data_IF_390587408560
#
_entry.id   IF_390587408560
#
_cell.length_a   1.000
_cell.length_b   1.000
_cell.length_c   1.000
_cell.angle_alpha   90.00
_cell.angle_beta   90.00
_cell.angle_gamma   90.00
#
_symmetry.space_group_name_H-M   'P 1'
#
loop_
_entity.id
_entity.type
_entity.pdbx_description
1 polymer ?
#
# COMPACT_ATOMS: atom_id res chain seq x y z
N UNK A 1 6.74 -18.28 73.93
CA UNK A 1 5.44 -17.30 72.95
C UNK A 1 6.14 -16.66 71.68
N UNK A 2 5.97 -17.36 69.98
CA UNK A 2 6.57 -17.01 69.49
C UNK A 2 6.02 -16.18 68.54
N UNK A 3 6.17 -14.97 68.48
CA UNK A 3 5.18 -14.19 67.26
C UNK A 3 5.84 -14.34 65.64
N UNK A 4 4.71 -14.87 64.79
CA UNK A 4 5.19 -14.92 63.17
C UNK A 4 4.40 -14.21 62.59
N UNK A 5 5.24 -12.80 62.12
CA UNK A 5 5.21 -11.96 61.58
C UNK A 5 4.92 -12.61 59.91
N UNK A 6 3.89 -12.39 59.60
CA UNK A 6 3.28 -12.83 58.03
C UNK A 6 4.06 -11.87 57.12
N UNK A 7 4.33 -11.47 56.41
CA UNK A 7 4.64 -10.33 55.34
C UNK A 7 4.33 -10.86 54.09
N UNK A 8 2.60 -9.85 53.64
CA UNK A 8 2.17 -10.13 52.47
C UNK A 8 2.31 -8.94 51.31
N UNK A 9 3.42 -10.01 50.67
CA UNK A 9 3.69 -9.23 49.46
C UNK A 9 2.75 -9.27 48.03
N UNK A 10 2.43 -7.98 48.44
CA UNK A 10 1.59 -7.31 47.17
C UNK A 10 2.21 -7.02 45.59
N UNK A 11 2.03 -7.83 44.75
CA UNK A 11 2.53 -8.11 43.17
C UNK A 11 1.44 -7.44 42.40
N UNK A 12 1.85 -6.10 42.09
CA UNK A 12 1.37 -5.46 41.47
C UNK A 12 1.91 -5.57 39.85
N UNK A 13 0.94 -6.02 39.06
CA UNK A 13 0.82 -5.89 37.82
C UNK A 13 0.74 -4.97 36.80
N UNK A 14 1.57 -4.82 36.16
CA UNK A 14 1.77 -3.71 35.69
C UNK A 14 1.58 -4.02 33.95
N UNK A 15 0.07 -3.86 33.94
CA UNK A 15 -0.64 -3.80 32.40
C UNK A 15 0.34 -3.09 31.45
N UNK A 16 0.81 -3.26 30.71
CA UNK A 16 1.66 -2.70 29.55
C UNK A 16 -0.09 -2.54 28.42
N UNK A 17 -0.65 -1.30 28.15
CA UNK A 17 -1.33 -0.89 27.20
C UNK A 17 -0.04 -0.56 26.08
N UNK A 18 -0.49 -1.38 25.07
CA UNK A 18 0.47 -1.39 24.15
C UNK A 18 -0.48 -0.51 23.16
N UNK A 19 -0.21 1.40 23.04
CA UNK A 19 -0.63 1.58 22.03
C UNK A 19 -0.71 1.12 20.81
N UNK A 20 -1.32 0.57 20.34
CA UNK A 20 -1.26 0.24 18.59
C UNK A 20 -1.19 1.90 18.19
N UNK A 21 -0.17 2.27 17.91
CA UNK A 21 0.24 3.42 16.81
C UNK A 21 -0.12 3.27 15.16
N UNK A 22 -1.39 3.85 14.59
CA UNK A 22 -1.58 3.91 13.51
C UNK A 22 -0.80 4.89 12.75
N UNK A 23 0.49 4.26 12.25
CA UNK A 23 1.41 4.75 11.19
C UNK A 23 1.29 4.54 10.25
N UNK A 24 1.07 5.56 8.99
CA UNK A 24 0.97 5.08 7.74
C UNK A 24 2.43 4.84 7.46
N UNK A 25 2.64 4.01 6.17
CA UNK A 25 3.63 3.31 6.01
C UNK A 25 4.12 4.37 4.73
N UNK A 26 5.20 4.20 4.39
CA UNK A 26 5.99 4.85 3.35
C UNK A 26 5.84 3.92 2.33
N UNK A 27 5.39 4.91 1.10
CA UNK A 27 4.95 4.66 -0.01
C UNK A 27 5.89 3.47 -0.66
N UNK A 28 7.32 3.90 -0.16
CA UNK A 28 8.60 2.81 -0.86
C UNK A 28 8.25 0.85 -0.17
N UNK A 29 7.68 1.36 1.12
CA UNK A 29 7.60 -0.11 1.90
C UNK A 29 6.08 -0.92 1.50
N UNK A 30 5.11 0.00 0.33
CA UNK A 30 3.88 -0.71 0.05
C UNK A 30 4.36 -1.56 -0.94
N UNK A 31 3.56 -3.08 -0.75
CA UNK A 31 3.82 -4.39 -2.25
C UNK A 31 3.07 -4.81 -2.45
N UNK A 32 2.77 -5.31 -3.65
CA UNK A 32 1.84 -5.65 -4.55
C UNK A 32 0.87 -6.68 -3.41
N UNK A 33 -0.47 -6.75 -3.74
CA UNK A 33 -1.65 -7.01 -2.59
C UNK A 33 -1.70 -6.45 -1.36
N UNK A 34 -1.10 -5.70 -1.39
CA UNK A 34 -1.96 -4.19 -0.26
C UNK A 34 -2.71 -3.36 -0.76
N UNK A 35 -3.70 -3.63 0.27
CA UNK A 35 -5.15 -2.96 0.56
C UNK A 35 -5.34 -1.89 0.97
N UNK A 36 -5.76 -0.39 0.17
CA UNK A 36 -5.41 1.08 0.69
C UNK A 36 -6.42 1.70 0.81
N UNK A 37 -6.62 2.37 1.27
CA UNK A 37 -7.48 3.59 1.21
C UNK A 37 -7.51 4.49 -0.44
N UNK A 38 -8.65 4.51 -1.27
CA UNK A 38 -8.61 5.73 -1.67
C UNK A 38 -7.58 7.14 -1.48
N UNK A 39 -8.25 7.66 -0.82
CA UNK A 39 -7.89 8.82 0.12
C UNK A 39 -6.81 9.37 0.46
N UNK A 40 -5.92 7.84 0.89
CA UNK A 40 -4.64 8.37 0.92
C UNK A 40 -3.43 8.31 -0.36
N UNK A 41 -4.34 8.16 -1.12
CA UNK A 41 -3.96 8.33 -2.28
C UNK A 41 -3.79 9.35 -2.89
N UNK A 42 -4.72 10.69 -2.76
CA UNK A 42 -5.32 11.95 -3.22
C UNK A 42 -4.15 12.61 -2.80
N UNK A 43 -3.31 13.85 -4.08
CA UNK A 43 -2.77 14.81 -4.26
C UNK A 43 -1.79 14.61 -4.81
N UNK A 44 -0.82 15.78 -5.40
CA UNK A 44 0.58 15.70 -6.14
C UNK A 44 1.39 14.87 -6.23
N UNK A 45 1.60 14.45 -4.42
CA UNK A 45 2.56 14.15 -4.00
C UNK A 45 2.01 13.00 -2.80
N UNK A 46 2.59 11.44 -3.37
CA UNK A 46 1.71 10.63 -2.40
C UNK A 46 3.22 10.25 -1.44
N UNK A 47 3.63 10.61 -0.06
CA UNK A 47 4.77 9.84 0.46
C UNK A 47 4.54 8.42 1.50
N UNK A 48 3.13 8.33 1.49
CA UNK A 48 2.71 7.59 2.58
C UNK A 48 1.35 7.11 2.28
N UNK A 49 0.77 5.90 2.52
CA UNK A 49 -0.14 5.42 2.81
C UNK A 49 -0.47 4.49 3.55
N UNK A 50 -1.43 4.15 4.53
CA UNK A 50 -1.71 3.04 5.30
C UNK A 50 -2.17 1.34 4.54
N UNK A 51 -1.64 0.86 4.55
CA UNK A 51 -1.81 -0.50 4.57
C UNK A 51 -3.09 -1.11 5.22
N UNK A 52 -4.11 -1.87 4.57
CA UNK A 52 -5.39 -2.26 5.50
C UNK A 52 -5.53 -3.26 4.85
N UNK A 53 -5.63 -4.52 5.83
CA UNK A 53 -6.06 -5.81 6.06
C UNK A 53 -7.27 -5.50 5.06
N UNK A 54 -6.35 -7.01 3.64
CA UNK A 54 -7.65 -6.57 2.32
C UNK A 54 -9.38 -7.72 3.32
N UNK A 55 -9.60 -8.14 3.58
CA UNK A 55 -10.28 -9.04 4.67
C UNK A 55 -11.60 -7.34 5.32
N UNK A 56 -10.74 -6.18 5.35
CA UNK A 56 -11.44 -5.36 5.98
C UNK A 56 -12.08 -3.95 4.91
N UNK A 57 -13.24 -3.24 5.09
CA UNK A 57 -13.26 -2.59 3.68
C UNK A 57 -12.67 -1.53 3.22
N UNK A 58 -11.57 -1.21 2.21
CA UNK A 58 -11.29 -0.66 0.81
C UNK A 58 -11.36 -0.73 -0.34
N UNK A 59 -10.68 0.71 -0.75
CA UNK A 59 -11.01 0.70 -2.31
C UNK A 59 -10.05 0.99 -2.67
N UNK A 60 -9.12 0.41 -2.68
CA UNK A 60 -7.64 0.60 -3.69
C UNK A 60 -7.14 -0.80 -3.26
N UNK A 61 -6.39 -1.27 -4.25
CA UNK A 61 -5.62 -2.44 -4.27
C UNK A 61 -4.13 -2.24 -4.57
N UNK A 62 -2.65 -2.65 -4.43
CA UNK A 62 -1.73 -2.56 -5.60
C UNK A 62 -2.19 -4.28 -5.89
N UNK A 63 -2.15 -3.92 -7.71
CA UNK A 63 -2.10 -5.18 -7.92
C UNK A 63 -0.32 -5.87 -9.20
N UNK A 64 0.27 -4.82 -9.18
CA UNK A 64 1.21 -4.82 -10.00
C UNK A 64 2.46 -4.22 -9.59
N UNK A 65 4.03 -4.14 -9.93
CA UNK A 65 4.75 -3.36 -9.57
C UNK A 65 5.80 -3.60 -11.09
N UNK A 66 5.92 -2.44 -10.91
CA UNK A 66 6.85 -2.05 -12.21
C UNK A 66 8.57 -1.67 -11.79
N UNK A 67 9.80 -2.63 -11.68
CA UNK A 67 10.98 -1.92 -11.23
C UNK A 67 11.98 -1.23 -12.52
N UNK A 68 11.82 0.06 -12.79
CA UNK A 68 13.36 0.64 -13.78
C UNK A 68 14.58 0.12 -13.60
N UNK A 69 14.97 0.01 -14.33
CA UNK A 69 16.96 -0.13 -14.45
C UNK A 69 17.56 1.11 -15.11
N UNK A 70 19.03 1.08 -14.65
CA UNK A 70 19.54 2.13 -14.50
C UNK A 70 19.77 2.91 -13.21
N UNK A 71 20.97 3.98 -13.46
CA UNK A 71 21.18 4.74 -12.35
C UNK A 71 20.59 5.98 -12.56
N UNK A 72 21.16 6.52 -13.45
CA UNK A 72 19.97 8.02 -14.47
C UNK A 72 18.67 8.05 -14.49
N UNK A 73 17.88 8.91 -13.98
CA UNK A 73 16.68 9.29 -13.69
C UNK A 73 15.81 9.26 -15.57
N UNK A 74 15.50 8.48 -16.40
CA UNK A 74 14.82 8.62 -17.49
C UNK A 74 14.28 9.62 -18.32
N UNK A 75 13.23 10.51 -16.61
CA UNK A 75 12.72 11.62 -17.45
C UNK A 75 11.74 11.46 -16.85
N UNK A 76 10.45 12.07 -16.62
CA UNK A 76 9.04 11.76 -16.24
C UNK A 76 8.42 11.50 -17.58
N UNK A 77 8.35 11.89 -18.61
CA UNK A 77 7.68 11.10 -19.38
C UNK A 77 7.96 9.48 -19.89
N UNK A 78 8.95 9.76 -19.79
CA UNK A 78 9.43 8.24 -19.91
C UNK A 78 8.74 7.17 -18.96
N UNK A 79 8.83 7.70 -17.85
CA UNK A 79 8.48 7.25 -16.58
C UNK A 79 6.90 6.50 -16.19
N UNK A 80 6.02 8.27 -16.70
CA UNK A 80 4.98 7.92 -17.01
C UNK A 80 4.36 6.71 -18.58
N UNK A 81 4.75 6.91 -19.64
CA UNK A 81 4.17 6.35 -20.72
C UNK A 81 5.01 4.89 -20.46
N UNK A 82 6.00 4.02 -19.51
CA UNK A 82 5.96 2.82 -19.82
C UNK A 82 5.59 2.27 -18.18
N UNK A 83 5.19 3.51 -17.14
CA UNK A 83 4.09 2.95 -16.04
C UNK A 83 2.81 2.74 -16.10
N UNK A 84 2.21 3.67 -17.43
CA UNK A 84 1.31 3.36 -18.15
C UNK A 84 1.15 2.38 -19.14
N UNK A 85 1.77 1.66 -19.59
CA UNK A 85 2.20 0.81 -20.77
C UNK A 85 1.88 -0.38 -19.60
N UNK A 86 2.94 -0.93 -18.69
CA UNK A 86 3.03 -2.08 -17.28
C UNK A 86 1.68 -2.39 -16.91
N UNK A 87 1.34 -1.22 -16.63
CA UNK A 87 -0.03 -1.08 -15.80
C UNK A 87 -1.23 -1.64 -16.55
N UNK A 88 -1.47 -1.02 -17.69
CA UNK A 88 -2.80 -1.61 -18.47
C UNK A 88 -2.23 -2.56 -18.88
N UNK A 89 -1.05 -3.26 -19.31
CA UNK A 89 -1.10 -4.71 -19.82
C UNK A 89 -1.42 -5.71 -18.54
N UNK A 90 -1.06 -5.69 -17.13
CA UNK A 90 -0.98 -6.29 -15.57
C UNK A 90 -2.26 -5.68 -15.40
N UNK A 91 -3.22 -5.13 -15.63
CA UNK A 91 -4.93 -4.75 -15.33
C UNK A 91 -5.40 -5.56 -15.95
N UNK A 92 -5.44 -6.13 -17.53
CA UNK A 92 -5.80 -7.77 -17.84
C UNK A 92 -5.74 -8.71 -16.90
N UNK A 93 -4.71 -8.82 -16.86
CA UNK A 93 -4.30 -10.39 -16.31
C UNK A 93 -4.75 -10.47 -14.89
N UNK A 94 -4.59 -9.26 -14.24
CA UNK A 94 -5.54 -8.95 -12.70
C UNK A 94 -6.87 -9.48 -12.32
N UNK A 95 -7.33 -8.26 -13.52
CA UNK A 95 -8.81 -8.12 -13.05
C UNK A 95 -9.44 -9.15 -13.81
N UNK A 96 -8.82 -9.93 -15.21
CA UNK A 96 -9.70 -10.94 -15.90
C UNK A 96 -10.62 -10.03 -16.94
N UNK A 97 -10.33 -8.78 -17.45
CA UNK A 97 -11.22 -7.97 -18.27
C UNK A 97 -10.27 -7.02 -18.98
N UNK A 98 -9.88 -6.67 -20.05
CA UNK A 98 -9.45 -5.70 -20.54
C UNK A 98 -9.87 -3.83 -20.10
N UNK A 99 -8.78 -3.00 -19.72
CA UNK A 99 -9.50 -2.24 -18.95
C UNK A 99 -10.32 -1.42 -19.62
N UNK A 100 -10.60 -0.73 -20.97
CA UNK A 100 -11.67 -0.47 -21.93
C UNK A 100 -12.46 -1.21 -21.73
N UNK A 101 -12.70 -2.65 -20.87
CA UNK A 101 -14.14 -3.13 -20.67
C UNK A 101 -14.68 -3.55 -18.85
N UNK A 102 -13.70 -2.73 -18.35
CA UNK A 102 -13.85 -2.85 -17.05
C UNK A 102 -14.52 -1.56 -16.16
N UNK A 103 -15.46 -1.84 -15.45
CA UNK A 103 -16.00 -0.45 -14.28
C UNK A 103 -14.85 -0.10 -13.55
N UNK A 104 -13.62 -1.35 -13.44
CA UNK A 104 -12.45 -0.46 -12.40
C UNK A 104 -11.55 0.36 -13.16
N UNK A 105 -11.21 1.25 -12.42
CA UNK A 105 -10.28 2.01 -12.96
C UNK A 105 -8.45 1.72 -12.52
N UNK A 106 -7.49 2.02 -12.76
CA UNK A 106 -6.75 2.16 -11.87
C UNK A 106 -5.63 3.79 -11.82
N UNK A 107 -5.06 3.84 -10.88
CA UNK A 107 -3.85 4.78 -10.91
C UNK A 107 -2.71 4.14 -10.64
N UNK A 108 -1.63 4.86 -10.33
CA UNK A 108 0.06 4.96 -10.42
C UNK A 108 0.62 5.72 -9.21
N UNK A 109 1.49 4.95 -8.77
CA UNK A 109 2.36 5.85 -8.04
C UNK A 109 3.83 5.45 -8.91
N UNK A 110 4.43 6.60 -9.11
CA UNK A 110 5.66 6.03 -10.04
C UNK A 110 6.68 6.98 -9.27
N UNK A 111 8.31 6.88 -9.66
CA UNK A 111 9.43 7.58 -9.45
C UNK A 111 9.40 9.03 -10.15
N UNK A 112 9.26 9.66 -8.81
CA UNK A 112 10.13 11.23 -9.07
C UNK A 112 11.31 11.19 -9.41
N UNK A 113 11.80 12.32 -10.14
CA UNK A 113 13.47 12.63 -10.03
C UNK A 113 14.15 12.86 -8.60
N UNK A 114 12.82 13.10 -7.94
CA UNK A 114 13.95 13.61 -6.81
C UNK A 114 13.50 12.10 -5.78
N UNK A 115 12.63 11.32 -5.73
CA UNK A 115 12.82 10.41 -5.42
C UNK A 115 13.89 9.04 -5.31
N UNK A 116 13.52 9.64 -7.06
CA UNK A 116 14.65 8.94 -7.63
C UNK A 116 16.27 8.57 -7.12
N UNK A 117 16.72 10.08 -6.70
CA UNK A 117 17.94 10.74 -6.66
C UNK A 117 17.88 10.21 -5.04
N UNK A 118 16.97 10.54 -4.12
CA UNK A 118 17.16 10.48 -2.48
C UNK A 118 17.21 9.64 -2.06
N UNK A 119 16.32 8.75 -2.43
CA UNK A 119 15.72 7.30 -2.07
C UNK A 119 15.95 6.37 -2.68
N UNK A 120 16.14 6.36 -3.41
CA UNK A 120 16.76 4.91 -4.60
C UNK A 120 15.21 4.71 -4.89
N UNK A 121 14.19 5.01 -5.42
CA UNK A 121 13.15 4.79 -5.71
C UNK A 121 13.11 4.93 -7.35
N UNK A 122 13.11 3.41 -7.66
CA UNK A 122 13.05 2.48 -9.40
C UNK A 122 11.69 1.99 -9.46
N UNK A 123 10.66 2.11 -8.21
CA UNK A 123 9.56 1.28 -8.61
C UNK A 123 8.21 2.05 -8.74
N UNK A 124 7.50 1.49 -9.95
CA UNK A 124 6.50 1.98 -9.78
C UNK A 124 5.15 1.00 -9.62
N UNK A 125 4.01 1.49 -8.43
CA UNK A 125 2.87 0.66 -8.07
C UNK A 125 1.87 0.95 -8.62
N UNK A 126 1.21 -0.58 -9.38
CA UNK A 126 -0.32 0.36 -10.33
C UNK A 126 -1.06 -0.36 -9.21
N UNK A 127 -2.06 0.43 -8.85
CA UNK A 127 -3.32 0.51 -8.07
C UNK A 127 -4.43 0.35 -8.77
N UNK A 128 -5.65 -0.67 -8.68
CA UNK A 128 -6.87 -0.49 -8.42
C UNK A 128 -7.32 0.32 -8.08
N UNK A 129 -8.81 0.96 -8.25
CA UNK A 129 -9.39 1.86 -7.39
C UNK A 129 -10.95 1.19 -7.82
N UNK A 130 -11.88 0.96 -7.15
CA UNK A 130 -13.08 0.76 -6.81
C UNK A 130 -13.88 1.95 -6.60
N UNK A 131 -15.34 2.24 -7.07
CA UNK A 131 -15.89 3.23 -7.05
C UNK A 131 -16.65 3.15 -5.54
N UNK A 132 -17.33 2.16 -5.10
CA UNK A 132 -17.50 1.43 -3.97
C UNK A 132 -16.56 0.70 -3.18
N UNK A 133 -16.71 1.02 -1.70
CA UNK A 133 -15.96 0.30 -0.59
C UNK A 133 -16.12 -1.34 -1.14
N UNK A 134 -14.94 -2.16 -0.72
CA UNK A 134 -14.88 -3.42 -1.14
C UNK A 134 -14.38 -4.27 -0.01
N UNK A 135 -14.65 -6.05 0.27
CA UNK A 135 -13.60 -7.04 0.82
C UNK A 135 -13.42 -7.56 0.11
N UNK A 136 -11.82 -8.15 0.62
CA UNK A 136 -11.25 -9.18 -0.39
C UNK A 136 -11.00 -8.30 -1.50
N UNK A 137 -9.46 -9.27 -1.84
CA UNK A 137 -9.16 -9.24 -3.95
C UNK A 137 -9.75 -8.86 -4.70
N UNK A 138 -9.66 -7.89 -5.81
CA UNK A 138 -10.39 -7.64 -6.69
C UNK A 138 -9.72 -8.76 -7.90
N UNK A 139 -9.00 -9.32 -7.91
CA UNK A 139 -8.43 -10.68 -8.55
C UNK A 139 -9.44 -11.26 -9.01
N UNK A 140 -9.15 -11.31 -10.43
CA UNK A 140 -10.56 -12.27 -11.16
C UNK A 140 -11.75 -11.63 -11.00
N UNK A 141 -11.86 -10.06 -10.62
CA UNK A 141 -13.18 -10.18 -10.21
C UNK A 141 -14.32 -9.68 -11.28
N UNK A 142 -13.88 -9.33 -12.80
CA UNK A 142 -14.12 -9.32 -14.25
C UNK A 142 -15.34 -8.22 -14.10
N UNK A 143 -14.89 -7.68 -13.35
CA UNK A 143 -16.26 -6.30 -13.66
C UNK A 143 -15.42 -4.86 -13.66
#
# INVERSE_FOLDING_TARGET
MSLRRSVLAASAALALVGAAGCTADSVLDLQVGDCLSRSDLEGDEVSSAKAIDCAEEHDAEIYAEHTFSGDEYPGTDTVQEESQEVCTEKFEEFIGLPYLESEIYFTMLYPSEQSWDQADDRTTLCIVLSDEPTTGSLEGAKI
#
